data_IF_488574642438
#
_entry.id   IF_488574642438
#
_cell.length_a   1.000
_cell.length_b   1.000
_cell.length_c   1.000
_cell.angle_alpha   90.00
_cell.angle_beta   90.00
_cell.angle_gamma   90.00
#
_symmetry.space_group_name_H-M   'P 1'
#
loop_
_entity.id
_entity.type
_entity.pdbx_description
1 polymer ?
#
# COMPACT_ATOMS: atom_id res chain seq x y z
N UNK A 1 11.85 -11.63 -5.49
CA UNK A 1 12.23 -11.13 -6.85
C UNK A 1 11.45 -10.17 -7.02
N UNK A 2 12.20 -8.97 -7.35
CA UNK A 2 11.38 -7.68 -8.70
C UNK A 2 11.66 -8.06 -9.77
N UNK A 3 11.08 -8.06 -10.90
CA UNK A 3 11.21 -8.19 -12.08
C UNK A 3 10.97 -6.54 -12.18
N UNK A 4 12.30 -6.39 -13.25
CA UNK A 4 12.40 -4.76 -13.78
C UNK A 4 13.04 -5.09 -14.44
N UNK A 5 12.51 -5.24 -16.20
CA UNK A 5 12.71 -4.99 -17.31
C UNK A 5 13.85 -5.72 -18.10
N UNK A 6 14.50 -6.73 -17.92
CA UNK A 6 15.25 -7.32 -19.25
C UNK A 6 14.39 -8.39 -18.98
N UNK A 7 13.77 -8.37 -20.55
CA UNK A 7 13.10 -8.74 -21.25
C UNK A 7 11.73 -8.65 -22.11
N UNK A 8 10.80 -9.40 -22.68
CA UNK A 8 9.52 -8.82 -23.51
C UNK A 8 8.55 -8.38 -22.62
N UNK A 9 8.79 -8.19 -20.63
CA UNK A 9 7.84 -7.68 -19.99
C UNK A 9 8.15 -5.81 -19.92
N UNK A 10 7.07 -5.39 -19.66
CA UNK A 10 6.62 -4.08 -19.36
C UNK A 10 7.59 -3.88 -18.41
N UNK A 11 8.68 -2.62 -18.18
CA UNK A 11 9.03 -2.35 -17.04
C UNK A 11 7.43 -1.49 -15.77
N UNK A 12 7.68 -2.48 -14.75
CA UNK A 12 7.24 -2.55 -13.60
C UNK A 12 7.34 -1.34 -12.83
N UNK A 13 8.94 -1.62 -12.78
CA UNK A 13 9.43 -0.79 -11.78
C UNK A 13 11.09 -0.07 -11.66
N UNK A 14 11.06 0.86 -12.63
CA UNK A 14 12.55 1.47 -12.87
C UNK A 14 13.16 1.74 -11.82
N UNK A 15 13.12 1.66 -10.56
CA UNK A 15 13.87 2.69 -9.78
C UNK A 15 14.49 1.01 -8.70
N UNK A 16 13.89 -0.09 -8.90
CA UNK A 16 14.97 -1.10 -8.34
C UNK A 16 16.12 -1.49 -9.24
N UNK A 17 17.18 -1.65 -8.33
CA UNK A 17 18.86 -2.47 -9.15
C UNK A 17 18.52 -3.49 -9.65
N UNK A 18 17.40 -3.53 -10.40
CA UNK A 18 17.15 -4.82 -11.42
C UNK A 18 17.35 -4.98 -12.71
N UNK A 19 18.62 -3.98 -13.14
CA UNK A 19 18.78 -3.07 -14.78
C UNK A 19 18.24 -2.13 -14.84
N UNK A 20 17.64 -1.43 -14.23
CA UNK A 20 17.45 -0.06 -13.70
C UNK A 20 18.20 1.04 -13.26
N UNK A 21 18.92 0.75 -12.63
CA UNK A 21 19.73 2.32 -12.45
C UNK A 21 20.48 2.34 -13.52
N UNK A 22 21.17 3.79 -13.74
CA UNK A 22 22.37 4.31 -14.83
C UNK A 22 23.66 3.60 -14.80
N UNK A 23 24.19 3.46 -15.67
CA UNK A 23 25.24 2.77 -15.80
C UNK A 23 26.65 3.47 -14.92
N UNK A 24 26.55 4.76 -14.72
CA UNK A 24 26.87 6.05 -14.02
C UNK A 24 26.67 6.62 -13.08
N UNK A 25 26.85 6.23 -11.51
CA UNK A 25 26.54 6.70 -10.49
C UNK A 25 27.98 7.05 -9.67
N UNK A 26 27.58 8.31 -9.27
CA UNK A 26 29.10 8.95 -8.65
C UNK A 26 28.85 8.18 -6.96
N UNK A 27 28.56 6.81 -6.92
CA UNK A 27 28.85 6.23 -5.62
C UNK A 27 30.07 5.53 -5.69
N UNK A 28 30.89 4.64 -4.84
CA UNK A 28 31.83 4.05 -4.52
C UNK A 28 31.36 2.82 -4.69
N UNK A 29 30.07 2.56 -4.07
CA UNK A 29 30.04 0.88 -4.00
C UNK A 29 28.37 0.95 -3.86
N UNK A 30 27.59 0.28 -4.35
CA UNK A 30 26.12 0.05 -4.62
C UNK A 30 26.06 -1.08 -3.56
N UNK A 31 25.78 -0.99 -2.46
CA UNK A 31 25.85 -2.33 -1.20
C UNK A 31 24.26 -2.76 -0.87
N UNK A 32 24.06 -3.80 -1.79
CA UNK A 32 22.59 -4.94 -1.63
C UNK A 32 22.85 -6.30 -0.99
N UNK A 33 22.87 -6.23 0.54
CA UNK A 33 22.81 -7.31 1.24
C UNK A 33 21.54 -8.34 1.23
N UNK A 34 20.26 -8.02 0.72
CA UNK A 34 19.34 -8.27 0.79
C UNK A 34 18.95 -9.09 -0.70
N UNK A 35 20.04 -8.84 -2.16
CA UNK A 35 19.59 -9.30 -3.13
C UNK A 35 19.51 -10.53 -3.34
N UNK A 36 19.77 -11.20 -2.77
CA UNK A 36 19.51 -12.83 -2.95
C UNK A 36 18.21 -13.48 -2.07
N UNK A 37 17.75 -12.81 -1.34
CA UNK A 37 16.32 -12.80 -0.55
C UNK A 37 15.25 -12.77 -1.29
N UNK A 38 14.27 -13.54 -1.18
CA UNK A 38 12.93 -13.71 -1.35
C UNK A 38 12.31 -12.90 0.02
N UNK A 39 10.76 -12.31 -0.29
CA UNK A 39 10.21 -11.09 0.55
C UNK A 39 10.30 -11.61 1.74
N UNK A 40 9.96 -12.72 2.12
CA UNK A 40 9.43 -13.81 3.60
C UNK A 40 10.97 -13.99 4.08
N UNK A 41 12.07 -14.40 3.98
CA UNK A 41 13.28 -14.65 4.30
C UNK A 41 13.72 -13.17 4.71
N UNK A 42 13.78 -12.11 3.43
CA UNK A 42 13.76 -10.70 4.36
C UNK A 42 13.19 -10.05 5.60
N UNK A 43 11.74 -10.70 5.85
CA UNK A 43 10.91 -10.42 6.66
C UNK A 43 11.75 -11.55 8.00
N UNK A 44 12.07 -12.78 7.94
CA UNK A 44 12.27 -13.48 9.02
C UNK A 44 13.86 -12.76 9.25
N UNK A 45 14.66 -12.48 8.55
CA UNK A 45 15.89 -11.99 8.72
C UNK A 45 16.14 -10.65 9.68
N UNK A 46 14.46 -9.61 9.51
CA UNK A 46 14.07 -8.34 10.23
C UNK A 46 13.79 -9.26 11.56
N UNK A 47 13.32 -10.32 11.88
CA UNK A 47 12.49 -10.36 13.00
C UNK A 47 13.88 -10.98 13.80
N UNK A 48 14.80 -11.74 13.16
CA UNK A 48 16.14 -12.49 13.86
C UNK A 48 16.79 -10.95 14.16
N UNK A 49 16.83 -9.87 13.32
CA UNK A 49 17.24 -8.58 13.74
C UNK A 49 16.97 -7.57 14.66
N UNK A 50 15.73 -8.15 15.55
CA UNK A 50 14.64 -7.88 16.72
C UNK A 50 14.09 -6.52 16.37
N UNK A 51 14.18 -6.52 15.35
CA UNK A 51 13.11 -5.21 14.07
C UNK A 51 11.92 -5.70 14.96
N UNK A 52 10.74 -4.67 15.59
CA UNK A 52 9.31 -4.72 15.75
C UNK A 52 8.11 -5.46 14.43
N UNK A 53 7.70 -6.60 15.27
CA UNK A 53 6.61 -7.45 14.37
C UNK A 53 6.27 -6.15 13.79
N UNK A 54 5.71 -5.10 13.99
CA UNK A 54 4.48 -4.53 13.36
C UNK A 54 5.15 -3.53 12.72
N UNK A 55 6.64 -3.56 11.91
CA UNK A 55 7.66 -2.63 11.13
C UNK A 55 7.50 -3.65 9.88
N UNK A 56 7.71 -4.87 10.56
CA UNK A 56 8.89 -6.33 9.59
C UNK A 56 7.41 -6.31 8.78
N UNK A 57 6.28 -6.55 9.67
CA UNK A 57 4.80 -7.17 8.63
C UNK A 57 4.00 -6.05 8.12
N UNK A 58 4.57 -4.48 8.48
CA UNK A 58 3.95 -3.55 7.92
C UNK A 58 3.06 -3.92 6.53
N UNK A 59 2.21 -3.47 5.90
CA UNK A 59 1.65 -3.33 4.39
C UNK A 59 2.38 -2.49 3.68
N UNK A 60 2.69 -2.94 2.30
CA UNK A 60 3.17 -2.07 1.50
C UNK A 60 2.33 -0.57 1.84
N UNK A 61 3.01 0.76 1.12
CA UNK A 61 2.08 2.16 1.27
C UNK A 61 3.04 2.68 -0.08
N UNK A 62 2.48 3.37 -0.67
CA UNK A 62 2.43 3.53 -2.09
C UNK A 62 3.99 5.24 -1.53
N UNK A 63 4.46 5.16 -2.48
CA UNK A 63 5.88 6.10 -2.19
C UNK A 63 4.89 7.85 -2.67
N UNK A 64 4.25 7.72 -3.40
CA UNK A 64 3.59 8.83 -3.68
C UNK A 64 2.71 9.67 -2.37
N UNK A 65 2.36 8.61 -1.59
CA UNK A 65 1.65 8.69 -0.28
C UNK A 65 0.27 8.80 -0.52
N UNK A 66 -0.66 9.28 0.18
CA UNK A 66 -1.94 9.02 0.09
C UNK A 66 -2.64 9.53 -0.72
N UNK A 67 -1.80 10.99 -1.82
CA UNK A 67 -2.41 11.30 -2.81
C UNK A 67 -2.79 10.44 -3.98
N UNK A 68 -2.50 8.87 -3.92
CA UNK A 68 -2.68 8.61 -4.68
C UNK A 68 -3.46 7.50 -4.84
N UNK A 69 -4.54 7.61 -3.42
CA UNK A 69 -5.72 7.08 -3.18
C UNK A 69 -6.76 8.03 -2.92
N UNK A 70 -6.77 9.15 -4.11
CA UNK A 70 -7.85 10.33 -4.18
C UNK A 70 -7.71 10.19 -5.49
N UNK A 71 -9.18 9.76 -6.22
CA UNK A 71 -9.35 9.92 -7.65
C UNK A 71 -10.12 11.03 -7.85
N UNK A 72 -8.88 11.86 -8.84
CA UNK A 72 -9.10 13.56 -9.58
C UNK A 72 -8.29 14.31 -8.76
N UNK A 73 -8.36 15.52 -8.69
CA UNK A 73 -8.02 16.51 -7.54
C UNK A 73 -7.99 16.32 -6.34
N UNK A 74 -6.18 16.53 -5.85
CA UNK A 74 -6.02 16.54 -4.60
C UNK A 74 -5.77 17.25 -3.58
N UNK A 75 -6.75 18.20 -2.88
CA UNK A 75 -6.89 18.70 -1.98
C UNK A 75 -7.03 18.44 -0.54
N UNK A 76 -6.59 19.59 0.75
CA UNK A 76 -6.34 19.65 1.57
C UNK A 76 -7.69 18.81 2.26
N UNK A 77 -8.44 19.27 2.30
CA UNK A 77 -9.78 18.54 2.66
C UNK A 77 -10.30 17.10 2.19
N UNK A 78 -9.94 16.83 1.07
CA UNK A 78 -10.32 15.30 0.31
C UNK A 78 -8.78 14.24 1.26
N UNK A 79 -7.62 14.93 1.79
CA UNK A 79 -6.51 14.39 1.90
C UNK A 79 -7.19 13.97 3.31
N UNK A 80 -7.65 15.04 3.72
CA UNK A 80 -8.02 14.89 5.40
C UNK A 80 -9.37 13.55 5.74
N UNK A 81 -10.62 13.48 4.75
CA UNK A 81 -11.29 12.59 4.55
C UNK A 81 -10.64 11.41 4.43
N UNK A 82 -9.66 11.18 3.44
CA UNK A 82 -9.02 9.78 3.70
C UNK A 82 -8.22 9.63 4.48
N UNK A 83 -6.99 10.27 4.76
CA UNK A 83 -6.21 10.33 6.57
C UNK A 83 -7.68 9.77 7.61
N UNK A 84 -8.74 10.27 7.79
CA UNK A 84 -9.66 9.64 8.66
C UNK A 84 -10.37 8.50 8.69
N UNK A 85 -10.57 8.12 7.62
CA UNK A 85 -11.49 7.51 6.82
C UNK A 85 -10.15 5.69 7.06
N UNK A 86 -9.24 5.94 6.42
CA UNK A 86 -8.40 5.15 6.75
C UNK A 86 -7.69 4.37 8.04
N UNK A 87 -7.60 5.83 9.32
CA UNK A 87 -7.37 5.80 10.21
C UNK A 87 -8.07 4.52 10.72
N UNK A 88 -9.44 5.03 10.99
CA UNK A 88 -10.80 4.57 11.22
C UNK A 88 -11.14 2.81 10.19
N UNK A 89 -10.85 2.29 9.27
CA UNK A 89 -10.81 1.74 8.93
C UNK A 89 -9.83 0.50 9.62
N UNK A 90 -8.41 1.09 9.29
CA UNK A 90 -6.99 0.04 10.19
C UNK A 90 -7.51 -0.29 11.48
N UNK A 91 -7.53 0.73 12.16
CA UNK A 91 -8.78 0.48 13.66
C UNK A 91 -9.18 -0.57 13.89
N UNK A 92 -10.84 -1.01 13.06
CA UNK A 92 -11.41 -1.91 12.93
C UNK A 92 -10.70 -2.98 12.54
N UNK A 93 -9.89 -2.96 11.67
CA UNK A 93 -9.54 -4.62 10.99
C UNK A 93 -8.54 -4.90 12.02
N UNK A 94 -7.80 -4.09 12.99
CA UNK A 94 -6.75 -4.35 13.68
C UNK A 94 -7.61 -5.04 15.08
N UNK A 95 -8.78 -4.26 15.49
CA UNK A 95 -9.84 -4.76 16.45
C UNK A 95 -10.20 -6.36 16.16
N UNK A 96 -10.61 -6.90 14.75
CA UNK A 96 -10.81 -7.51 14.51
C UNK A 96 -10.00 -8.58 14.44
N UNK A 97 -8.83 -8.13 14.79
CA UNK A 97 -7.89 -9.53 14.84
C UNK A 97 -7.22 -9.78 13.29
N UNK A 98 -7.89 -9.11 11.96
CA UNK A 98 -7.55 -9.46 10.69
C UNK A 98 -6.31 -9.28 10.58
N UNK A 99 -5.79 -7.94 10.79
CA UNK A 99 -4.28 -7.17 10.06
C UNK A 99 -3.42 -7.91 9.60
N UNK A 100 -3.07 -9.36 10.16
CA UNK A 100 -2.13 -10.30 10.02
C UNK A 100 -2.66 -10.93 8.84
N UNK A 101 -3.72 -11.54 8.29
CA UNK A 101 -4.34 -12.49 7.81
C UNK A 101 -4.25 -11.26 6.02
N UNK A 102 -4.48 -10.09 6.22
CA UNK A 102 -4.68 -9.25 5.03
C UNK A 102 -3.47 -9.15 4.05
N UNK A 103 -3.28 -9.01 3.13
CA UNK A 103 -1.89 -8.84 2.52
C UNK A 103 -1.96 -7.01 2.00
N UNK A 104 -2.92 -6.56 1.97
CA UNK A 104 -3.25 -5.27 1.70
C UNK A 104 -4.77 -4.61 2.52
N UNK A 105 -5.00 -3.40 2.88
CA UNK A 105 -6.29 -3.19 3.24
C UNK A 105 -6.45 -1.47 3.29
N UNK A 106 -7.10 -0.80 2.94
CA UNK A 106 -6.78 0.79 3.32
C UNK A 106 -8.00 1.07 2.42
N UNK A 107 -8.45 2.51 2.83
CA UNK A 107 -9.45 3.29 1.92
C UNK A 107 -9.28 4.63 1.10
N UNK A 108 -9.69 4.67 -0.26
CA UNK A 108 -9.56 5.45 -1.04
C UNK A 108 -11.39 6.60 -1.45
N UNK A 109 -10.92 7.60 -1.52
CA UNK A 109 -11.86 8.34 -1.82
C UNK A 109 -12.14 8.29 -3.29
N UNK A 110 -13.48 7.88 -4.28
CA UNK A 110 -13.64 7.80 -4.96
C UNK A 110 -13.97 8.98 -5.99
N UNK A 111 -14.61 10.45 -5.72
CA UNK A 111 -14.58 11.63 -6.22
C UNK A 111 -16.30 11.94 -6.63
N UNK A 112 -17.02 10.23 -6.35
CA UNK A 112 -18.45 10.29 -6.12
C UNK A 112 -18.96 10.91 -5.26
N UNK A 113 -20.19 11.42 -5.34
CA UNK A 113 -20.71 11.97 -3.91
C UNK A 113 -22.13 11.52 -4.00
N UNK A 114 -22.52 11.12 -2.96
CA UNK A 114 -23.85 10.40 -3.00
C UNK A 114 -24.75 11.49 -1.92
N UNK A 115 -26.15 10.63 -2.35
CA UNK A 115 -27.29 11.63 -1.05
C UNK A 115 -27.43 11.12 0.12
N UNK A 116 -27.03 11.48 0.97
CA UNK A 116 -27.04 11.46 2.43
C UNK A 116 -28.56 12.34 2.56
N UNK A 117 -28.90 11.79 4.09
CA UNK A 117 -30.20 12.40 4.88
C UNK A 117 -29.60 12.28 6.14
N UNK A 118 -29.66 13.66 6.74
CA UNK A 118 -29.13 14.24 8.14
C UNK A 118 -30.12 14.82 8.56
N UNK A 119 -30.69 14.10 9.47
CA UNK A 119 -32.02 15.09 9.96
C UNK A 119 -32.87 15.45 8.77
N UNK A 120 -33.20 16.45 9.27
CA UNK A 120 -34.13 16.92 7.93
C UNK A 120 -33.78 17.98 6.61
N UNK A 121 -32.50 17.50 6.54
CA UNK A 121 -31.40 17.97 5.80
C UNK A 121 -30.92 16.89 4.38
N UNK A 122 -30.95 17.47 3.28
CA UNK A 122 -29.64 16.39 2.12
C UNK A 122 -28.61 17.25 2.09
N UNK A 123 -27.12 15.57 2.27
CA UNK A 123 -26.16 16.03 2.16
C UNK A 123 -25.36 15.37 1.05
N UNK A 124 -24.19 15.90 0.63
CA UNK A 124 -23.92 15.37 -0.64
C UNK A 124 -22.32 15.24 -0.30
N UNK A 125 -22.11 14.12 0.43
CA UNK A 125 -21.07 13.70 1.06
C UNK A 125 -19.75 12.76 -0.21
N UNK A 126 -18.70 12.31 0.01
CA UNK A 126 -18.13 11.55 -1.31
C UNK A 126 -18.16 10.03 -0.87
N UNK A 127 -18.32 9.67 -1.40
CA UNK A 127 -18.19 8.10 -1.21
C UNK A 127 -16.60 7.56 -1.00
N UNK A 128 -16.78 6.96 0.39
CA UNK A 128 -15.30 6.12 0.11
C UNK A 128 -15.22 5.10 -0.22
N UNK A 129 -14.12 3.79 -0.89
CA UNK A 129 -14.23 2.62 -1.23
C UNK A 129 -13.34 2.10 -0.67
N UNK A 130 -13.85 0.94 0.63
CA UNK A 130 -12.85 -0.03 0.97
C UNK A 130 -12.38 -0.93 0.73
N UNK A 131 -10.93 -1.16 0.46
CA UNK A 131 -10.11 -2.26 -0.40
C UNK A 131 -9.81 -2.82 1.03
N UNK A 132 -9.72 -4.15 0.76
CA UNK A 132 -8.98 -5.55 1.56
C UNK A 132 -9.11 -6.48 0.21
N UNK A 133 -7.47 -7.21 0.49
CA UNK A 133 -7.28 -7.95 -0.21
C UNK A 133 -5.87 -8.96 0.20
N UNK A 134 -6.21 -10.54 -0.22
CA UNK A 134 -5.19 -11.42 0.02
C UNK A 134 -4.25 -11.13 -0.93
N UNK A 135 -2.85 -11.69 -0.51
CA UNK A 135 -2.11 -11.59 -1.56
C UNK A 135 -0.55 -11.95 -1.18
N UNK A 136 -0.10 -13.39 -1.77
CA UNK A 136 1.23 -13.40 -1.14
C UNK A 136 2.83 -12.95 -1.55
N UNK A 137 2.38 -12.41 -3.00
CA UNK A 137 3.67 -12.22 -3.81
C UNK A 137 3.21 -10.50 -4.28
N UNK A 138 2.64 -9.88 -3.98
CA UNK A 138 1.77 -8.47 -4.62
C UNK A 138 1.51 -8.28 -6.27
N UNK A 139 1.92 -9.16 -7.01
CA UNK A 139 1.62 -9.37 -8.46
C UNK A 139 0.09 -9.95 -8.39
N UNK A 140 -0.72 -10.88 -8.09
CA UNK A 140 -1.96 -11.21 -7.72
C UNK A 140 -2.86 -11.05 -6.74
N UNK A 141 -3.70 -10.61 -6.38
CA UNK A 141 -4.31 -10.86 -5.30
C UNK A 141 -5.79 -10.88 -5.30
N UNK A 142 -6.39 -11.72 -4.24
CA UNK A 142 -8.08 -11.70 -4.75
C UNK A 142 -8.89 -10.59 -3.40
N UNK A 143 -9.97 -10.29 -3.42
CA UNK A 143 -10.97 -9.91 -2.87
C UNK A 143 -11.24 -10.74 -1.31
N UNK A 144 -10.41 -10.06 0.03
CA UNK A 144 -10.95 -10.19 0.75
C UNK A 144 -12.51 -10.33 1.24
N UNK A 145 -12.85 -11.23 2.04
CA UNK A 145 -14.04 -10.65 2.59
C UNK A 145 -14.16 -10.82 4.01
N UNK A 146 -14.55 -9.09 4.17
CA UNK A 146 -14.40 -8.61 5.70
C UNK A 146 -15.80 -8.39 6.22
N UNK A 147 -15.76 -8.80 7.70
CA UNK A 147 -17.19 -8.92 8.33
C UNK A 147 -18.20 -7.56 8.48
#
# INVERSE_FOLDING_TARGET
MIESGLGKSAVIKSHHNVGGLPDHVDFKEIIEPLRLLFKDEVRKAGLELGIPEYLVYRQPFPGPGLGIRIIGEVTADKVRIVQDADYIYREEIAKAGLAKNLGQYFAALTNMRSVGVMGDERTYDYAIALRAVNTSDFMTADCSEIP
#
